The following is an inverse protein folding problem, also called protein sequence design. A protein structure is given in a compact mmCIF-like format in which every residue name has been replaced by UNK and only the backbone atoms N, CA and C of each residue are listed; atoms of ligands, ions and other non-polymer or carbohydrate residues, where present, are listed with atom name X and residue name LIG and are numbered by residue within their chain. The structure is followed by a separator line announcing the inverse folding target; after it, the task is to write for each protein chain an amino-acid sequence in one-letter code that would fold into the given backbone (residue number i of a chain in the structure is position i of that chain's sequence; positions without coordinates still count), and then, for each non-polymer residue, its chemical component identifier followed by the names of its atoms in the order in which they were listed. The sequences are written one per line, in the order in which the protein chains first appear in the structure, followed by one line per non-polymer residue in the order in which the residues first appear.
data_IF_573871523596
#
_entry.id   IF_573871523596
#
_cell.length_a   1.000
_cell.length_b   1.000
_cell.length_c   1.000
_cell.angle_alpha   90.00
_cell.angle_beta   90.00
_cell.angle_gamma   90.00
#
_symmetry.space_group_name_H-M   'P 1'
#
loop_
_entity.id
_entity.type
_entity.pdbx_description
1 polymer ?
#
# COMPACT_ATOMS: atom_id res chain seq x y z
N UNK A 1 2.84 -2.28 -8.81
CA UNK A 1 2.91 -0.87 -9.73
C UNK A 1 1.76 0.27 -8.81
N UNK A 2 1.69 1.49 -9.57
CA UNK A 2 1.12 2.52 -9.30
C UNK A 2 2.04 3.49 -8.01
N UNK A 3 2.86 3.32 -8.22
CA UNK A 3 3.90 4.40 -8.02
C UNK A 3 4.76 5.30 -9.44
N UNK A 4 4.10 6.44 -8.89
CA UNK A 4 5.19 7.16 -10.15
C UNK A 4 6.80 7.35 -9.58
N UNK A 5 7.83 7.62 -10.09
CA UNK A 5 9.40 7.46 -10.61
C UNK A 5 9.55 8.72 -8.98
N UNK A 6 9.07 9.45 -9.20
CA UNK A 6 9.02 10.77 -7.97
C UNK A 6 9.49 10.05 -6.34
N UNK A 7 7.93 9.86 -6.54
CA UNK A 7 7.25 8.77 -5.14
C UNK A 7 7.99 7.27 -4.93
N UNK A 8 8.92 6.82 -5.59
CA UNK A 8 10.25 5.82 -5.17
C UNK A 8 11.50 6.47 -5.00
N UNK A 9 11.54 7.50 -5.36
CA UNK A 9 12.61 8.02 -5.26
C UNK A 9 12.59 9.02 -3.73
N UNK A 10 11.46 9.60 -3.29
CA UNK A 10 10.70 10.23 -2.18
C UNK A 10 10.57 9.15 -1.13
N UNK A 11 10.11 8.59 -1.45
CA UNK A 11 9.53 7.01 -0.44
C UNK A 11 10.85 6.73 0.22
N UNK A 12 11.35 6.08 -1.09
CA UNK A 12 12.61 5.59 -0.83
C UNK A 12 13.67 6.69 0.40
N UNK A 13 13.81 7.70 0.30
CA UNK A 13 14.61 8.94 1.24
C UNK A 13 14.05 8.59 2.55
N UNK A 14 12.46 8.63 3.03
CA UNK A 14 12.03 8.56 4.09
C UNK A 14 12.03 7.41 4.22
N UNK A 15 12.12 6.26 4.31
CA UNK A 15 11.74 4.62 4.23
C UNK A 15 11.66 4.44 5.77
N UNK A 16 12.55 4.77 6.29
CA UNK A 16 12.69 3.94 7.79
C UNK A 16 11.20 4.86 8.61
N UNK A 17 10.69 6.37 8.21
CA UNK A 17 9.41 6.97 8.73
C UNK A 17 8.21 6.17 7.88
N UNK A 18 8.32 5.69 6.77
CA UNK A 18 7.29 4.70 6.36
C UNK A 18 6.81 3.46 6.75
N UNK A 19 7.55 3.05 7.49
CA UNK A 19 7.11 1.85 8.48
C UNK A 19 6.19 2.15 10.00
N UNK A 20 5.03 1.77 9.49
CA UNK A 20 3.99 1.47 10.68
C UNK A 20 3.00 2.33 10.04
N UNK A 21 3.37 3.20 8.97
CA UNK A 21 2.12 4.23 8.34
C UNK A 21 0.80 3.17 7.10
N UNK A 22 -0.51 3.44 7.53
CA UNK A 22 -1.51 2.63 6.83
C UNK A 22 -1.26 3.36 5.16
N UNK A 23 -1.53 2.06 4.45
CA UNK A 23 -1.69 2.45 3.43
C UNK A 23 -3.37 1.84 2.42
N UNK A 24 -3.42 2.72 1.08
CA UNK A 24 -4.73 2.23 0.29
C UNK A 24 -4.09 1.66 -0.60
N UNK A 25 -4.81 -0.10 -0.42
CA UNK A 25 -4.33 -0.43 -1.94
C UNK A 25 -5.52 -0.78 -2.68
N UNK A 26 -5.59 -0.66 -4.07
CA UNK A 26 -6.47 -0.89 -4.99
C UNK A 26 -6.12 -2.85 -5.36
N UNK A 27 -7.13 -3.36 -5.41
CA UNK A 27 -7.12 -5.18 -6.04
C UNK A 27 -8.40 -5.38 -6.26
N UNK A 28 -8.18 -6.12 -7.44
CA UNK A 28 -9.47 -6.46 -8.17
C UNK A 28 -9.85 -7.90 -7.67
N UNK A 29 -9.06 -8.75 -6.42
CA UNK A 29 -10.07 -9.65 -5.85
C UNK A 29 -8.75 -9.81 -4.83
N UNK A 30 -9.66 -10.75 -3.37
CA UNK A 30 -8.75 -10.91 -2.14
C UNK A 30 -8.42 -12.76 -2.64
N UNK A 31 -7.10 -12.99 -2.40
CA UNK A 31 -6.85 -14.79 -3.11
C UNK A 31 -6.32 -15.45 -2.28
N UNK A 32 -6.16 -16.65 -1.75
CA UNK A 32 -5.90 -17.32 -0.94
C UNK A 32 -4.44 -18.73 -1.63
N UNK A 33 -3.25 -18.64 -1.46
CA UNK A 33 -2.96 -19.72 -2.15
C UNK A 33 -3.31 -20.97 -1.21
N UNK A 34 -3.05 -22.05 -2.34
CA UNK A 34 -4.12 -23.80 -1.16
C UNK A 34 -2.96 -24.01 -0.44
N UNK A 35 -1.90 -23.56 -0.09
CA UNK A 35 -0.78 -23.91 1.06
C UNK A 35 -0.48 -22.40 1.72
N UNK A 36 -1.20 -21.55 1.77
CA UNK A 36 -0.90 -20.31 2.13
C UNK A 36 -1.82 -20.09 3.14
N UNK A 37 -0.75 -19.79 4.44
CA UNK A 37 -1.33 -19.43 5.70
C UNK A 37 -2.25 -17.89 5.54
N UNK A 38 -1.85 -17.32 4.54
CA UNK A 38 -2.37 -15.66 5.01
C UNK A 38 -3.11 -15.35 3.51
N UNK A 39 -3.79 -14.39 3.19
CA UNK A 39 -4.15 -14.08 2.09
C UNK A 39 -3.43 -12.61 1.42
N UNK A 40 -3.99 -13.09 -0.10
CA UNK A 40 -3.09 -12.20 -0.98
C UNK A 40 -4.07 -11.35 -1.56
N UNK A 41 -3.72 -9.99 -2.31
CA UNK A 41 -4.67 -9.36 -3.33
C UNK A 41 -3.65 -9.43 -4.80
N UNK A 42 -4.89 -9.86 -5.58
CA UNK A 42 -4.53 -9.70 -6.76
C UNK A 42 -4.54 -8.61 -8.09
N UNK A 43 -3.04 -8.61 -8.48
CA UNK A 43 -2.85 -7.19 -8.45
C UNK A 43 -2.83 -6.09 -8.17
N UNK A 44 -2.10 -5.89 -7.21
CA UNK A 44 -1.91 -4.99 -6.04
C UNK A 44 -1.35 -3.75 -6.78
N UNK A 45 -2.19 -2.36 -6.42
CA UNK A 45 -1.80 -1.16 -7.02
C UNK A 45 -1.75 -0.37 -5.80
N UNK A 46 -1.11 0.43 -5.67
CA UNK A 46 -0.35 1.70 -4.80
C UNK A 46 -1.21 2.58 -5.05
N UNK A 47 -2.17 3.56 -3.88
CA UNK A 47 -3.50 4.73 -4.29
C UNK A 47 -2.63 5.45 -3.64
N UNK A 48 -2.88 5.34 -1.96
CA UNK A 48 -2.42 6.74 -1.12
C UNK A 48 -1.77 6.11 0.36
N UNK A 49 -1.30 6.46 0.98
CA UNK A 49 -1.17 6.75 2.51
C UNK A 49 -2.20 7.25 3.54
N UNK A 50 -2.67 6.97 4.26
CA UNK A 50 -3.90 7.15 4.81
C UNK A 50 -3.32 8.20 6.17
N UNK A 51 -3.79 9.02 6.53
CA UNK A 51 -4.15 9.57 7.71
C UNK A 51 -2.88 11.41 6.65
N UNK A 52 -3.32 11.65 6.06
CA UNK A 52 -2.95 12.75 5.51
C UNK A 52 -3.93 14.15 4.98
N UNK A 53 -5.41 13.35 4.67
CA UNK A 53 -6.33 14.29 5.11
C UNK A 53 -7.36 14.39 6.02
N UNK A 54 -7.50 15.76 6.43
CA UNK A 54 -8.82 15.68 7.33
C UNK A 54 -10.04 15.30 7.19
N UNK A 55 -10.41 14.10 8.12
CA UNK A 55 -11.52 13.51 7.63
C UNK A 55 -11.46 12.26 6.88
N UNK A 56 -10.28 11.55 6.92
CA UNK A 56 -10.00 10.31 6.59
C UNK A 56 -10.45 9.26 7.49
N UNK A 57 -11.10 8.22 7.05
CA UNK A 57 -11.61 6.95 8.21
C UNK A 57 -10.20 6.13 8.69
N UNK A 58 -10.36 6.54 10.03
CA UNK A 58 -8.90 5.61 10.45
C UNK A 58 -9.66 4.10 11.05
#
# INVERSE_FOLDING_TARGET
SGLTDENREKFWKYKDSLIGQLIEIRADAVTQSMEGESYSLRFPRFKTFRGFEPGEKL
#
